data_IF_497493168520
#
_entry.id   IF_497493168520
#
_cell.length_a   1.000
_cell.length_b   1.000
_cell.length_c   1.000
_cell.angle_alpha   90.00
_cell.angle_beta   90.00
_cell.angle_gamma   90.00
#
_symmetry.space_group_name_H-M   'P 1'
#
loop_
_entity.id
_entity.type
_entity.pdbx_description
1 polymer ?
#
# COMPACT_ATOMS: atom_id res chain seq x y z
N UNK A 1 27.21 -9.71 -18.41
CA UNK A 1 26.02 -10.04 -17.28
C UNK A 1 25.20 -11.19 -18.16
N UNK A 2 24.73 -12.46 -17.45
CA UNK A 2 23.93 -13.27 -18.13
C UNK A 2 22.45 -13.08 -17.52
N UNK A 3 21.51 -13.70 -18.72
CA UNK A 3 19.91 -14.27 -17.93
C UNK A 3 20.10 -15.74 -18.58
N UNK A 4 18.49 -16.54 -18.07
CA UNK A 4 18.59 -17.71 -18.14
C UNK A 4 16.87 -17.29 -19.20
N UNK A 5 16.41 -17.78 -19.99
CA UNK A 5 15.40 -17.04 -21.38
C UNK A 5 14.93 -18.78 -21.13
N UNK A 6 13.36 -18.67 -21.20
CA UNK A 6 12.32 -19.42 -21.56
C UNK A 6 11.23 -18.98 -22.16
N UNK A 7 11.09 -19.93 -23.26
CA UNK A 7 10.12 -19.66 -24.70
C UNK A 7 8.97 -20.78 -24.57
N UNK A 8 9.05 -21.78 -23.24
CA UNK A 8 7.77 -22.53 -22.48
C UNK A 8 7.41 -22.36 -20.58
N UNK A 9 7.12 -22.96 -20.23
CA UNK A 9 6.76 -22.93 -19.34
C UNK A 9 7.82 -23.87 -17.91
N UNK A 10 8.81 -22.95 -17.24
CA UNK A 10 9.96 -23.78 -16.84
C UNK A 10 9.60 -23.65 -15.19
N UNK A 11 10.06 -24.95 -14.42
CA UNK A 11 9.94 -24.31 -12.79
C UNK A 11 11.11 -25.20 -12.53
N UNK A 12 11.45 -24.18 -11.78
CA UNK A 12 12.38 -24.51 -10.23
C UNK A 12 12.17 -25.14 -9.21
N UNK A 13 13.30 -26.37 -8.87
CA UNK A 13 12.41 -26.23 -7.94
C UNK A 13 13.77 -26.80 -6.45
N UNK A 14 13.41 -26.14 -5.51
CA UNK A 14 14.34 -25.74 -4.31
C UNK A 14 13.95 -26.28 -3.07
N UNK A 15 14.93 -27.69 -2.94
CA UNK A 15 14.44 -28.20 -1.58
C UNK A 15 14.52 -26.83 -0.28
N UNK A 16 13.52 -26.82 0.99
CA UNK A 16 13.58 -26.22 1.89
C UNK A 16 13.03 -26.68 2.98
N UNK A 17 13.48 -26.01 3.92
CA UNK A 17 12.53 -26.16 5.11
C UNK A 17 10.67 -25.57 5.03
N UNK A 18 9.90 -26.44 5.84
CA UNK A 18 8.57 -25.64 5.87
C UNK A 18 8.90 -23.93 6.35
N UNK A 19 7.98 -23.35 6.13
CA UNK A 19 8.55 -21.61 6.82
C UNK A 19 8.37 -20.57 5.79
N UNK A 20 8.32 -19.46 6.26
CA UNK A 20 8.01 -18.42 5.64
C UNK A 20 9.45 -18.10 5.44
N UNK A 21 9.77 -17.12 4.14
CA UNK A 21 10.66 -16.99 3.15
C UNK A 21 10.62 -15.76 2.03
N UNK A 22 11.63 -14.96 2.51
CA UNK A 22 11.84 -14.33 1.19
C UNK A 22 11.91 -14.66 -0.06
N UNK A 23 11.57 -14.42 -1.29
CA UNK A 23 12.37 -14.66 -2.67
C UNK A 23 12.12 -13.50 -3.28
N UNK A 24 13.58 -13.09 -3.86
CA UNK A 24 13.81 -12.42 -4.68
C UNK A 24 13.84 -12.57 -5.97
N UNK A 25 13.74 -11.62 -6.77
CA UNK A 25 13.47 -12.32 -8.40
C UNK A 25 14.52 -11.02 -9.19
N UNK A 26 15.49 -11.24 -9.69
CA UNK A 26 16.34 -10.27 -9.97
C UNK A 26 15.74 -10.60 -11.35
N UNK A 27 16.19 -8.65 -12.36
CA UNK A 27 15.77 -8.06 -13.31
C UNK A 27 16.66 -7.37 -14.14
N UNK A 28 17.78 -7.69 -14.85
CA UNK A 28 18.16 -6.55 -16.07
C UNK A 28 17.51 -6.88 -16.93
N UNK A 29 16.44 -5.95 -17.48
CA UNK A 29 16.07 -6.03 -19.22
C UNK A 29 16.37 -5.41 -19.87
N UNK A 30 17.92 -5.93 -20.26
CA UNK A 30 19.15 -5.85 -21.91
C UNK A 30 18.31 -6.67 -22.86
N UNK A 31 19.32 -6.30 -23.96
CA UNK A 31 19.27 -7.42 -25.06
C UNK A 31 19.79 -8.48 -24.82
N UNK A 32 19.37 -9.69 -25.35
CA UNK A 32 20.35 -10.81 -24.73
C UNK A 32 20.57 -11.59 -25.97
N UNK A 33 21.74 -11.64 -26.75
CA UNK A 33 21.41 -12.09 -28.45
C UNK A 33 20.51 -10.93 -29.25
N UNK A 34 19.45 -12.29 -29.43
CA UNK A 34 18.47 -11.46 -30.54
C UNK A 34 17.05 -11.11 -29.62
N UNK A 35 17.41 -11.68 -28.73
CA UNK A 35 15.96 -11.07 -27.31
C UNK A 35 15.82 -9.94 -27.12
N UNK A 36 15.17 -9.29 -27.44
CA UNK A 36 14.62 -7.64 -27.22
C UNK A 36 13.52 -7.90 -26.01
N UNK A 37 14.14 -6.64 -24.96
CA UNK A 37 13.27 -6.99 -23.50
C UNK A 37 11.73 -6.39 -23.67
N UNK A 38 11.24 -5.82 -24.66
CA UNK A 38 9.77 -5.33 -24.98
C UNK A 38 9.14 -6.22 -25.09
N UNK A 39 10.08 -7.47 -25.36
CA UNK A 39 9.05 -9.19 -26.00
C UNK A 39 8.90 -10.06 -24.77
N UNK A 40 8.96 -9.67 -23.57
CA UNK A 40 9.76 -10.12 -22.64
C UNK A 40 8.20 -10.30 -21.48
N UNK A 41 6.92 -10.86 -21.93
CA UNK A 41 6.23 -10.72 -21.46
C UNK A 41 5.64 -11.83 -20.83
N UNK A 42 5.52 -12.15 -19.32
CA UNK A 42 5.83 -13.60 -18.35
C UNK A 42 4.59 -13.48 -17.17
N UNK A 43 4.70 -14.56 -17.01
CA UNK A 43 3.76 -14.62 -15.40
C UNK A 43 5.08 -15.53 -14.73
N UNK A 44 5.23 -15.35 -13.29
CA UNK A 44 5.60 -15.94 -12.56
C UNK A 44 4.57 -16.00 -11.17
N UNK A 45 4.76 -17.86 -11.00
CA UNK A 45 4.25 -18.10 -9.30
C UNK A 45 4.90 -19.16 -8.82
N UNK A 46 4.64 -18.64 -7.35
CA UNK A 46 5.44 -19.56 -6.27
C UNK A 46 4.58 -20.38 -5.85
N UNK A 47 5.05 -22.00 -6.00
CA UNK A 47 4.06 -22.83 -5.49
C UNK A 47 2.17 -22.67 -5.60
N UNK A 48 1.48 -22.16 -5.20
CA UNK A 48 0.03 -21.86 -5.59
C UNK A 48 -0.13 -20.14 -6.04
N UNK A 49 0.70 -19.29 -5.49
CA UNK A 49 0.60 -18.12 -5.74
C UNK A 49 1.17 -17.42 -6.89
N UNK A 50 0.57 -16.70 -7.52
CA UNK A 50 0.34 -15.86 -8.47
C UNK A 50 1.25 -14.61 -8.08
N UNK A 51 3.09 -14.30 -8.42
CA UNK A 51 4.08 -13.75 -8.13
C UNK A 51 3.80 -12.07 -9.32
N UNK A 52 3.54 -12.69 -10.00
CA UNK A 52 3.55 -11.50 -11.19
C UNK A 52 2.84 -11.99 -12.31
N UNK A 53 2.24 -11.54 -12.64
CA UNK A 53 1.20 -11.74 -13.67
C UNK A 53 1.10 -10.75 -14.83
N UNK A 54 1.33 -10.69 -16.49
CA UNK A 54 1.72 -10.53 -17.56
C UNK A 54 2.79 -9.40 -17.14
N UNK A 55 3.81 -9.49 -16.37
CA UNK A 55 4.71 -8.59 -16.39
C UNK A 55 5.64 -8.55 -17.40
N UNK A 56 6.38 -7.33 -17.59
CA UNK A 56 7.55 -6.95 -18.35
C UNK A 56 8.27 -5.79 -17.51
N UNK A 57 9.86 -6.96 -17.41
CA UNK A 57 10.71 -5.80 -16.13
C UNK A 57 11.14 -4.65 -17.09
N UNK A 58 11.12 -4.22 -19.03
CA UNK A 58 11.76 -3.01 -19.41
C UNK A 58 10.82 -2.40 -18.93
N UNK A 59 9.59 -2.14 -18.63
CA UNK A 59 8.62 -1.14 -18.73
C UNK A 59 8.31 -0.84 -17.39
N UNK A 60 8.82 -1.73 -16.01
CA UNK A 60 9.39 -1.40 -15.16
C UNK A 60 10.45 -0.54 -14.26
N UNK A 61 11.72 -1.42 -15.12
CA UNK A 61 12.72 -0.60 -15.54
C UNK A 61 12.94 0.80 -16.01
N UNK A 62 12.12 1.19 -16.86
CA UNK A 62 11.80 2.53 -17.29
C UNK A 62 10.93 3.48 -16.39
N UNK A 63 9.61 2.97 -16.23
CA UNK A 63 9.30 3.84 -15.17
C UNK A 63 9.59 3.76 -13.54
N UNK A 64 10.42 2.88 -13.42
CA UNK A 64 11.90 3.29 -12.13
C UNK A 64 13.04 4.15 -12.30
N UNK A 65 13.67 4.12 -13.81
CA UNK A 65 14.49 5.01 -13.84
C UNK A 65 15.61 4.06 -13.69
N UNK A 66 15.91 2.73 -13.59
CA UNK A 66 16.90 2.35 -13.62
C UNK A 66 17.37 1.05 -14.62
N UNK A 67 18.61 0.80 -14.28
CA UNK A 67 19.02 -0.45 -15.47
C UNK A 67 18.95 -1.99 -14.84
N UNK A 68 18.35 -2.29 -14.08
CA UNK A 68 18.17 -3.44 -12.90
C UNK A 68 17.28 -3.34 -12.06
N UNK A 69 16.44 -4.11 -11.33
CA UNK A 69 15.58 -3.91 -10.26
C UNK A 69 15.60 -5.53 -9.59
N UNK A 70 15.40 -6.03 -8.27
CA UNK A 70 14.53 -7.20 -7.84
C UNK A 70 13.25 -6.91 -7.89
N UNK A 71 12.47 -7.79 -7.42
CA UNK A 71 11.20 -7.58 -6.84
C UNK A 71 10.94 -9.10 -5.85
N UNK A 72 11.09 -8.30 -4.22
CA UNK A 72 11.30 -9.12 -3.05
C UNK A 72 9.63 -9.71 -2.74
N UNK A 73 9.42 -10.96 -2.21
CA UNK A 73 8.25 -11.36 -2.20
C UNK A 73 8.23 -11.99 -0.78
N UNK A 74 7.53 -12.11 0.18
CA UNK A 74 7.43 -13.19 1.40
C UNK A 74 6.40 -14.07 1.16
N UNK A 75 6.64 -15.67 1.04
CA UNK A 75 5.73 -16.34 0.58
C UNK A 75 5.69 -17.76 2.34
N UNK A 76 5.06 -18.19 1.91
CA UNK A 76 4.94 -19.31 3.08
C UNK A 76 5.10 -20.76 2.30
N UNK A 77 5.82 -21.28 3.26
CA UNK A 77 6.10 -22.83 2.10
C UNK A 77 5.76 -23.76 3.23
N UNK A 78 4.73 -24.55 2.33
CA UNK A 78 4.42 -26.06 3.39
C UNK A 78 4.69 -27.66 3.23
N UNK A 79 5.17 -27.59 1.81
CA UNK A 79 5.61 -28.72 1.03
C UNK A 79 6.86 -29.22 1.53
N UNK A 80 8.07 -28.73 1.81
CA UNK A 80 9.70 -28.93 1.96
C UNK A 80 9.90 -28.35 0.74
N UNK A 81 9.30 -28.34 -0.81
CA UNK A 81 9.95 -27.30 -1.95
C UNK A 81 9.30 -26.42 -2.12
N UNK A 82 10.04 -25.41 -2.46
CA UNK A 82 9.67 -24.38 -3.16
C UNK A 82 9.67 -24.57 -4.62
N UNK A 83 8.72 -24.71 -5.30
CA UNK A 83 8.72 -24.53 -6.52
C UNK A 83 8.33 -22.87 -7.65
N UNK A 84 8.98 -22.76 -7.93
CA UNK A 84 9.01 -21.11 -8.88
C UNK A 84 8.85 -21.65 -10.38
N UNK A 85 7.45 -21.44 -10.67
CA UNK A 85 7.20 -21.73 -12.56
C UNK A 85 7.10 -19.82 -13.21
N UNK A 86 8.06 -20.09 -14.55
CA UNK A 86 7.70 -19.22 -15.17
C UNK A 86 7.23 -19.53 -16.47
N UNK A 87 6.52 -18.21 -17.07
CA UNK A 87 5.34 -19.13 -17.84
C UNK A 87 5.29 -17.86 -18.79
N UNK A 88 5.96 -17.85 -20.08
CA UNK A 88 5.69 -16.96 -20.93
C UNK A 88 4.45 -16.60 -21.56
N UNK A 89 3.83 -15.49 -21.77
CA UNK A 89 2.36 -14.95 -22.21
C UNK A 89 2.82 -16.18 -23.21
N UNK A 90 0.63 -16.28 -23.50
CA UNK A 90 0.52 -16.75 -24.93
C UNK A 90 -0.18 -15.57 -25.48
N UNK A 91 -0.78 -14.67 -25.12
CA UNK A 91 -1.13 -13.29 -25.72
C UNK A 91 -0.92 -12.74 -26.84
N UNK A 92 0.88 -13.09 -26.84
CA UNK A 92 1.59 -12.34 -27.97
C UNK A 92 2.67 -13.29 -28.68
N UNK A 93 2.68 -13.17 -29.98
CA UNK A 93 3.58 -14.44 -30.42
C UNK A 93 5.05 -13.90 -30.24
N UNK A 94 5.84 -14.86 -30.03
CA UNK A 94 7.28 -14.62 -29.60
C UNK A 94 7.70 -14.62 -28.10
N UNK A 95 6.69 -13.98 -27.28
CA UNK A 95 6.64 -13.83 -26.02
C UNK A 95 7.89 -14.82 -25.16
N UNK A 96 8.40 -14.34 -24.18
CA UNK A 96 9.59 -14.93 -23.63
C UNK A 96 9.43 -14.42 -22.36
N UNK A 97 10.12 -15.76 -21.57
CA UNK A 97 10.52 -15.12 -20.04
C UNK A 97 11.55 -15.03 -19.68
N UNK A 98 12.22 -14.19 -18.30
CA UNK A 98 13.96 -14.78 -17.99
C UNK A 98 13.80 -14.15 -16.95
N UNK A 99 14.76 -14.88 -16.46
CA UNK A 99 15.68 -14.04 -15.06
C UNK A 99 16.92 -14.25 -14.82
N UNK A 100 17.68 -12.99 -14.38
CA UNK A 100 18.76 -13.44 -13.96
C UNK A 100 19.83 -13.59 -12.57
N UNK A 101 18.97 -13.95 -11.79
CA UNK A 101 19.38 -14.30 -9.96
C UNK A 101 17.86 -14.69 -9.62
N UNK A 102 17.91 -15.23 -8.68
CA UNK A 102 16.86 -15.63 -7.82
C UNK A 102 17.49 -15.90 -6.60
N UNK A 103 16.96 -15.73 -5.02
CA UNK A 103 17.50 -15.57 -3.58
C UNK A 103 16.44 -16.08 -3.31
N UNK A 104 16.65 -16.98 -2.32
CA UNK A 104 15.71 -17.52 -1.49
C UNK A 104 15.97 -17.61 0.01
N UNK A 105 15.57 -17.06 0.72
CA UNK A 105 16.14 -16.49 2.52
C UNK A 105 14.90 -17.13 3.22
N UNK A 106 15.54 -18.21 4.50
CA UNK A 106 14.24 -18.49 5.32
C UNK A 106 14.74 -17.16 6.19
N UNK A 107 13.04 -16.79 7.03
CA UNK A 107 12.79 -15.83 7.97
C UNK A 107 12.15 -16.58 8.94
N UNK A 108 11.64 -15.81 10.02
CA UNK A 108 10.77 -15.83 10.82
C UNK A 108 9.49 -15.01 10.29
N UNK A 109 8.38 -15.85 11.35
CA UNK A 109 7.05 -14.96 10.72
C UNK A 109 6.68 -13.01 11.17
N UNK A 110 7.51 -12.29 10.37
CA UNK A 110 6.86 -11.46 10.20
C UNK A 110 5.42 -10.77 10.02
N UNK A 111 4.90 -11.30 9.75
CA UNK A 111 3.40 -10.77 9.55
C UNK A 111 2.21 -11.41 10.06
N UNK A 112 2.44 -12.46 10.40
CA UNK A 112 1.22 -13.16 10.80
C UNK A 112 1.17 -13.56 12.49
N UNK A 113 2.10 -13.04 13.17
CA UNK A 113 2.38 -13.01 14.58
C UNK A 113 1.64 -11.65 15.27
N UNK A 114 0.50 -12.34 16.03
CA UNK A 114 -0.36 -11.19 16.65
C UNK A 114 0.43 -10.19 17.67
N UNK A 115 0.77 -9.14 16.84
CA UNK A 115 0.98 -7.91 17.87
C UNK A 115 -0.06 -7.04 18.18
N UNK A 116 -0.26 -6.70 19.61
CA UNK A 116 -1.26 -6.13 20.00
C UNK A 116 -1.84 -4.50 19.09
N UNK A 117 -2.84 -4.81 18.30
CA UNK A 117 -2.61 -3.70 17.28
C UNK A 117 -2.80 -2.09 18.36
N UNK A 118 -1.92 -0.88 17.50
CA UNK A 118 -2.24 0.47 18.04
C UNK A 118 -3.64 0.85 16.48
N UNK A 119 -4.72 1.38 16.85
CA UNK A 119 -5.82 1.66 15.97
C UNK A 119 -5.77 2.13 14.83
N UNK A 120 -6.52 1.13 13.89
CA UNK A 120 -7.03 1.74 12.68
C UNK A 120 -8.03 2.75 13.16
N UNK A 121 -8.12 3.56 12.06
CA UNK A 121 -9.50 4.41 11.67
C UNK A 121 -10.65 4.30 12.67
N UNK A 122 -10.51 4.34 14.00
CA UNK A 122 -11.92 4.33 15.15
C UNK A 122 -12.65 2.38 14.95
N UNK A 123 -11.47 1.98 14.40
CA UNK A 123 -11.66 0.13 14.30
C UNK A 123 -10.58 -0.44 15.12
N UNK A 124 -11.07 -0.92 16.41
CA UNK A 124 -10.08 -1.44 17.05
C UNK A 124 -10.00 -3.38 16.86
N UNK A 125 -10.68 -3.53 15.62
CA UNK A 125 -10.68 -5.23 15.71
C UNK A 125 -9.16 -5.45 14.61
N UNK A 126 -8.72 -6.26 14.98
CA UNK A 126 -7.04 -6.69 13.93
C UNK A 126 -7.55 -7.24 13.06
N UNK A 127 -6.87 -6.82 11.81
CA UNK A 127 -7.19 -7.43 10.79
C UNK A 127 -6.61 -9.04 10.57
N UNK A 128 -7.10 -9.96 10.21
CA UNK A 128 -6.59 -11.25 11.10
C UNK A 128 -5.82 -11.59 9.40
N UNK A 129 -4.33 -11.67 9.67
CA UNK A 129 -3.08 -12.50 8.40
C UNK A 129 -3.25 -12.96 8.29
N UNK A 130 -3.97 -13.87 7.17
CA UNK A 130 -3.91 -15.38 6.81
C UNK A 130 -3.00 -16.01 6.54
N UNK A 131 -1.91 -16.57 7.16
CA UNK A 131 -0.61 -17.58 7.20
C UNK A 131 -0.66 -17.75 5.62
N UNK A 132 -1.28 -18.25 4.83
CA UNK A 132 -1.21 -18.51 3.64
C UNK A 132 -1.37 -17.30 2.37
N UNK A 133 -1.25 -16.18 2.97
CA UNK A 133 -0.81 -15.12 2.36
C UNK A 133 0.66 -14.70 1.71
N UNK A 134 0.83 -14.61 0.69
CA UNK A 134 2.53 -14.02 0.19
C UNK A 134 1.60 -12.49 0.59
N UNK A 135 3.23 -11.61 0.27
CA UNK A 135 3.00 -10.15 0.38
C UNK A 135 4.26 -9.89 -0.51
N UNK A 136 4.51 -8.68 -1.38
CA UNK A 136 5.13 -7.79 -2.14
C UNK A 136 5.80 -7.01 -1.45
N UNK A 137 7.24 -6.48 -1.15
CA UNK A 137 7.93 -5.96 -0.82
C UNK A 137 7.39 -4.71 -1.75
N UNK A 138 6.78 -3.52 -1.55
CA UNK A 138 6.84 -2.15 -2.43
C UNK A 138 8.09 -1.39 -1.86
N UNK A 139 7.73 -0.91 -0.52
CA UNK A 139 8.70 0.19 -0.20
C UNK A 139 9.38 -0.21 1.11
N UNK A 140 10.40 0.07 1.17
CA UNK A 140 11.22 -0.19 3.00
C UNK A 140 11.51 0.49 3.08
N UNK A 141 11.88 2.03 3.72
CA UNK A 141 12.27 3.46 4.16
C UNK A 141 13.01 3.53 5.85
N UNK A 142 14.55 3.88 5.68
CA UNK A 142 14.60 4.74 6.78
C UNK A 142 14.43 5.75 7.25
N UNK A 143 13.64 6.54 7.76
CA UNK A 143 13.15 7.82 7.89
C UNK A 143 14.20 8.40 8.48
N UNK A 144 14.46 9.68 8.21
CA UNK A 144 15.29 10.58 8.65
C UNK A 144 16.57 9.98 8.39
N UNK A 145 16.90 9.13 8.03
CA UNK A 145 18.49 8.57 8.24
C UNK A 145 18.68 8.29 6.59
N UNK A 146 20.04 7.84 5.85
CA UNK A 146 20.46 7.83 5.18
C UNK A 146 20.05 6.30 4.77
N UNK A 147 20.67 5.59 3.09
CA UNK A 147 20.22 4.27 2.57
C UNK A 147 21.75 3.26 3.55
N UNK A 148 20.73 2.11 3.36
CA UNK A 148 21.09 1.24 4.36
C UNK A 148 20.95 -0.42 3.20
N UNK A 149 22.71 -0.22 2.67
CA UNK A 149 23.09 -1.50 2.27
C UNK A 149 23.04 -2.96 2.50
N UNK A 150 22.34 -4.14 1.73
CA UNK A 150 21.80 -5.20 2.39
C UNK A 150 23.26 -6.14 3.60
N UNK A 151 24.39 -4.85 3.14
CA UNK A 151 25.48 -5.56 3.50
C UNK A 151 25.54 -5.03 5.02
N UNK A 152 24.71 -4.09 5.65
CA UNK A 152 24.31 -3.69 7.10
C UNK A 152 23.09 -4.57 7.66
N UNK A 153 22.65 -5.18 6.80
CA UNK A 153 21.27 -6.14 7.36
C UNK A 153 21.19 -7.02 7.54
N UNK A 154 22.40 -8.18 7.93
CA UNK A 154 23.07 -9.20 7.97
C UNK A 154 22.04 -10.73 7.90
N UNK A 155 21.40 -9.99 8.47
CA UNK A 155 19.94 -11.86 9.09
C UNK A 155 19.58 -12.09 7.65
N UNK A 156 18.79 -10.79 6.90
CA UNK A 156 17.98 -10.78 5.97
C UNK A 156 18.57 -9.91 4.52
N UNK A 157 19.51 -9.67 4.16
CA UNK A 157 20.18 -8.56 3.27
C UNK A 157 19.08 -7.65 2.71
N UNK A 158 18.14 -7.14 3.38
CA UNK A 158 17.40 -5.83 2.85
C UNK A 158 17.99 -4.79 2.74
N UNK A 159 17.61 -4.13 1.62
CA UNK A 159 18.23 -3.05 1.54
C UNK A 159 16.71 -1.44 2.03
N UNK A 160 16.92 -0.92 2.75
CA UNK A 160 16.59 0.23 3.18
C UNK A 160 16.89 1.91 2.81
N UNK A 161 15.97 2.57 2.21
CA UNK A 161 16.33 3.71 1.46
C UNK A 161 15.99 5.04 2.07
N UNK A 162 16.75 6.30 2.15
CA UNK A 162 16.17 7.82 2.51
C UNK A 162 14.57 7.71 2.36
N UNK A 163 13.54 8.05 3.26
CA UNK A 163 12.43 8.60 2.85
C UNK A 163 12.25 9.96 2.43
N UNK A 164 13.32 10.41 2.04
CA UNK A 164 13.01 12.14 1.51
C UNK A 164 12.66 12.18 0.06
N UNK A 165 12.93 11.37 -0.83
CA UNK A 165 12.30 11.24 -2.28
C UNK A 165 10.79 11.02 -1.90
N UNK A 166 9.97 10.19 -1.45
CA UNK A 166 8.60 10.28 -0.58
C UNK A 166 7.75 10.97 0.04
N UNK A 167 8.79 12.12 0.46
CA UNK A 167 7.87 12.86 1.22
C UNK A 167 7.12 13.70 0.58
N UNK A 168 6.02 14.58 0.84
CA UNK A 168 5.05 14.99 0.27
C UNK A 168 4.64 16.55 0.65
N UNK A 169 4.44 17.62 -0.03
CA UNK A 169 4.03 18.86 0.58
C UNK A 169 5.12 19.58 0.47
N UNK A 170 5.16 20.85 1.09
CA UNK A 170 6.34 22.03 1.53
C UNK A 170 7.17 21.97 2.85
N UNK A 171 6.79 20.64 3.91
CA UNK A 171 6.91 20.47 4.95
C UNK A 171 7.58 19.08 5.16
N UNK A 172 8.91 19.34 4.61
CA UNK A 172 10.07 18.09 4.91
C UNK A 172 10.53 17.57 6.70
N UNK A 173 9.52 18.62 7.72
CA UNK A 173 10.41 18.12 8.76
C UNK A 173 11.83 18.50 9.25
N UNK A 174 12.03 17.73 9.91
CA UNK A 174 13.51 18.07 10.89
C UNK A 174 13.93 16.20 11.13
N UNK A 175 15.02 15.71 10.76
CA UNK A 175 15.26 14.70 11.04
C UNK A 175 16.42 15.01 12.20
N UNK A 176 16.45 13.85 12.84
CA UNK A 176 17.21 13.42 14.56
C UNK A 176 18.26 12.20 14.02
N UNK A 177 19.31 12.43 14.33
CA UNK A 177 20.22 11.29 15.03
C UNK A 177 20.11 10.78 16.46
N UNK A 178 19.97 9.57 16.92
CA UNK A 178 20.94 9.07 18.05
C UNK A 178 21.62 10.01 19.04
N UNK A 179 21.57 10.05 20.21
CA UNK A 179 23.01 11.11 20.53
C UNK A 179 24.33 9.54 20.58
N UNK A 180 25.41 9.96 21.40
CA UNK A 180 26.45 9.59 21.17
C UNK A 180 26.12 8.12 22.64
N UNK A 181 25.79 8.88 23.50
CA UNK A 181 25.82 8.32 24.41
C UNK A 181 23.79 7.36 24.82
N UNK A 182 23.24 7.04 24.18
CA UNK A 182 21.85 6.84 23.76
C UNK A 182 22.16 4.92 23.13
N UNK A 183 22.19 3.88 24.20
CA UNK A 183 22.42 2.68 23.56
C UNK A 183 20.53 2.22 22.72
N UNK A 184 20.52 1.04 21.87
CA UNK A 184 19.72 0.84 21.62
C UNK A 184 19.49 -0.45 21.62
N UNK A 185 18.81 -1.02 22.66
CA UNK A 185 18.63 -2.44 23.21
C UNK A 185 17.11 -3.15 22.73
N UNK A 186 17.29 -4.05 21.65
CA UNK A 186 16.31 -5.31 21.49
C UNK A 186 15.96 -5.62 22.50
N UNK A 187 14.64 -6.56 22.63
CA UNK A 187 13.89 -7.07 23.59
C UNK A 187 13.08 -8.24 22.95
N UNK A 188 12.92 -9.04 23.85
CA UNK A 188 12.10 -10.25 23.03
C UNK A 188 11.09 -10.04 22.31
N UNK A 189 10.56 -9.07 22.97
CA UNK A 189 8.96 -8.67 21.73
C UNK A 189 9.36 -7.89 20.31
N UNK A 190 10.71 -7.54 20.62
CA UNK A 190 11.38 -6.68 19.76
C UNK A 190 12.69 -7.26 19.09
N UNK A 191 12.82 -8.77 18.17
CA UNK A 191 13.75 -8.92 17.96
C UNK A 191 14.67 -8.48 16.74
N UNK A 192 16.01 -8.55 17.10
CA UNK A 192 16.99 -7.97 16.53
C UNK A 192 16.77 -8.01 14.86
N UNK A 193 16.23 -8.96 14.20
CA UNK A 193 16.20 -9.12 13.08
C UNK A 193 14.93 -8.06 12.73
N UNK A 194 14.14 -7.49 13.09
CA UNK A 194 12.80 -6.72 12.98
C UNK A 194 13.74 -5.64 11.97
N UNK A 195 14.49 -4.87 12.20
CA UNK A 195 15.16 -3.79 11.37
C UNK A 195 17.08 -3.61 11.72
N UNK A 196 17.70 -3.38 11.32
CA UNK A 196 18.78 -2.69 11.16
C UNK A 196 19.15 -1.63 12.39
N UNK A 197 19.96 -1.76 13.66
CA UNK A 197 19.76 -0.76 14.45
C UNK A 197 20.20 1.27 14.19
N UNK A 198 20.75 1.06 12.88
CA UNK A 198 20.59 2.42 11.81
C UNK A 198 19.58 2.68 11.79
N UNK A 199 18.55 1.95 11.25
CA UNK A 199 16.79 2.44 11.08
C UNK A 199 16.12 3.16 12.88
N UNK A 200 16.89 2.45 13.60
CA UNK A 200 16.25 3.04 14.66
C UNK A 200 16.79 4.21 15.46
N UNK A 201 18.12 4.36 15.27
CA UNK A 201 19.05 5.45 15.41
C UNK A 201 18.84 6.93 14.62
N UNK A 202 17.62 6.65 13.63
CA UNK A 202 17.41 7.84 12.75
C UNK A 202 15.98 8.05 13.29
N UNK A 203 15.29 9.39 12.84
CA UNK A 203 13.81 9.64 12.55
C UNK A 203 13.79 10.97 12.02
N UNK A 204 12.31 11.11 11.24
CA UNK A 204 11.74 12.28 10.81
C UNK A 204 10.72 12.77 11.91
N UNK A 205 10.74 14.22 12.48
CA UNK A 205 9.38 14.82 13.12
C UNK A 205 9.10 16.18 12.48
N UNK A 206 7.72 16.69 12.60
CA UNK A 206 7.84 17.93 12.02
C UNK A 206 8.26 19.56 12.66
N UNK A 207 9.16 19.02 13.65
CA UNK A 207 10.14 19.84 14.37
C UNK A 207 9.49 20.52 15.64
N UNK A 208 10.12 21.66 16.18
CA UNK A 208 9.91 21.77 17.33
C UNK A 208 8.63 22.85 17.75
N UNK A 209 8.18 23.30 16.79
CA UNK A 209 7.04 24.31 16.53
C UNK A 209 5.38 24.14 16.73
N UNK A 210 4.98 23.28 18.07
CA UNK A 210 3.95 23.24 18.49
C UNK A 210 2.87 23.59 17.03
N UNK A 211 2.84 24.86 17.20
CA UNK A 211 1.84 26.09 16.56
C UNK A 211 2.10 25.53 15.28
N UNK A 212 3.35 25.27 14.71
CA UNK A 212 3.01 24.73 13.39
C UNK A 212 2.58 23.83 12.78
N UNK A 213 3.21 22.51 13.42
CA UNK A 213 2.94 21.27 13.29
C UNK A 213 1.35 21.19 13.37
N UNK A 214 0.19 21.79 14.28
CA UNK A 214 -0.99 21.75 14.73
C UNK A 214 -1.86 22.17 12.71
N UNK A 215 -0.96 22.97 12.46
CA UNK A 215 -1.59 23.84 10.91
C UNK A 215 -1.00 22.51 9.93
N UNK A 216 -0.17 21.57 9.80
CA UNK A 216 0.33 20.94 8.80
C UNK A 216 0.32 19.44 9.15
N UNK A 217 0.74 18.46 8.01
CA UNK A 217 0.99 17.49 8.42
C UNK A 217 2.42 16.71 7.71
N UNK A 218 3.22 16.24 8.52
CA UNK A 218 4.22 15.58 7.59
C UNK A 218 3.33 14.14 6.56
N UNK A 219 3.88 14.21 6.01
CA UNK A 219 3.41 13.25 4.41
C UNK A 219 3.94 12.62 3.96
N UNK A 220 3.75 11.40 3.37
CA UNK A 220 4.58 10.26 2.26
C UNK A 220 3.77 10.02 1.66
N UNK A 221 4.25 10.21 0.09
CA UNK A 221 3.51 9.58 -0.80
C UNK A 221 4.22 8.46 -1.13
N UNK A 222 3.16 7.04 -2.27
CA UNK A 222 3.68 6.11 -2.48
C UNK A 222 2.72 5.64 -3.87
N UNK A 223 3.56 5.24 -4.71
CA UNK A 223 2.91 5.02 -5.88
C UNK A 223 2.65 3.07 -5.61
N UNK A 224 1.32 2.96 -5.74
CA UNK A 224 1.18 1.54 -5.36
C UNK A 224 0.35 1.10 -6.76
N UNK A 225 -0.01 -0.17 -6.78
CA UNK A 225 -0.75 -1.33 -7.69
C UNK A 225 -2.27 -1.24 -7.30
N UNK A 226 -2.86 -0.79 -7.99
CA UNK A 226 -4.61 -0.93 -8.09
C UNK A 226 -4.85 -2.19 -8.30
N UNK A 227 -5.82 -2.52 -6.90
CA UNK A 227 -6.01 -3.67 -6.88
C UNK A 227 -5.76 -4.96 -6.27
N UNK A 228 -4.98 -4.13 -5.20
CA UNK A 228 -4.29 -4.96 -4.36
C UNK A 228 -4.41 -4.59 -2.85
N UNK A 229 -4.70 -5.22 -1.86
CA UNK A 229 -4.29 -5.06 -0.38
C UNK A 229 -2.82 -4.13 0.06
N UNK A 230 -2.65 -2.92 0.67
CA UNK A 230 -2.17 -2.68 1.54
C UNK A 230 -2.12 -2.47 2.98
N UNK A 231 -1.77 -2.76 3.86
CA UNK A 231 -1.76 -3.11 5.25
C UNK A 231 -1.57 -1.63 5.73
N UNK A 232 -2.42 -0.99 6.60
CA UNK A 232 -2.28 0.66 6.77
C UNK A 232 -0.99 0.70 7.96
N UNK A 233 -0.95 -0.70 8.91
CA UNK A 233 -0.12 -1.15 9.88
C UNK A 233 1.27 -1.40 9.52
N UNK A 234 1.85 -1.28 8.16
CA UNK A 234 2.46 -1.01 7.39
C UNK A 234 3.91 -0.42 7.69
N UNK A 235 3.37 1.01 7.63
CA UNK A 235 4.00 2.38 8.43
C UNK A 235 4.51 2.27 9.82
N UNK A 236 4.37 0.83 10.40
CA UNK A 236 4.77 1.01 11.36
C UNK A 236 5.42 -0.03 12.64
N UNK A 237 5.34 -1.28 11.37
CA UNK A 237 5.42 -2.76 12.14
C UNK A 237 6.80 -2.93 13.19
N UNK A 238 7.89 -2.09 13.00
CA UNK A 238 8.34 -2.56 13.64
C UNK A 238 8.40 -1.61 15.39
N UNK A 239 7.95 -2.58 16.52
CA UNK A 239 7.93 -1.59 17.54
C UNK A 239 9.17 -1.12 17.90
N UNK A 240 9.54 0.04 18.37
CA UNK A 240 10.82 0.27 18.87
C UNK A 240 11.44 -0.10 19.92
N UNK A 241 12.95 -0.69 19.81
CA UNK A 241 13.46 -0.92 20.99
C UNK A 241 13.83 0.31 21.86
N UNK A 242 14.02 -0.22 23.13
CA UNK A 242 13.98 0.28 24.23
C UNK A 242 15.23 1.72 24.47
N UNK A 243 15.16 2.69 24.33
CA UNK A 243 16.13 3.66 24.41
C UNK A 243 16.67 3.78 26.00
N UNK A 244 17.53 3.76 25.96
CA UNK A 244 18.68 3.89 27.33
C UNK A 244 19.67 4.98 27.71
N UNK A 245 19.52 6.29 28.20
CA UNK A 245 20.72 6.75 28.76
C UNK A 245 21.88 5.76 29.55
N UNK A 246 23.24 5.83 28.81
CA UNK A 246 23.93 5.03 29.37
C UNK A 246 24.71 6.41 30.98
N UNK A 247 23.97 5.71 32.05
CA UNK A 247 24.69 6.34 33.37
C UNK A 247 24.18 7.08 34.13
N UNK A 248 22.49 7.46 33.92
CA UNK A 248 21.77 7.99 35.09
C UNK A 248 20.47 7.40 35.44
N UNK A 249 20.19 6.90 37.03
CA UNK A 249 18.85 6.56 37.40
C UNK A 249 18.32 7.67 37.66
N UNK A 250 16.73 7.73 36.88
CA UNK A 250 16.09 8.42 38.08
C UNK A 250 14.83 7.84 37.51
N UNK A 251 13.73 7.47 38.57
CA UNK A 251 12.02 7.22 38.62
C UNK A 251 12.10 8.63 38.56
N UNK A 252 10.82 8.23 37.53
CA UNK A 252 9.71 9.76 37.20
C UNK A 252 8.35 8.93 37.39
N UNK A 253 7.53 8.56 37.96
CA UNK A 253 6.31 7.95 37.63
C UNK A 253 5.64 9.41 37.45
N UNK A 254 4.64 9.17 36.55
CA UNK A 254 3.61 9.86 36.18
C UNK A 254 2.45 9.16 35.47
N UNK A 255 1.23 9.26 36.56
CA UNK A 255 0.16 8.59 36.44
C UNK A 255 -0.92 9.23 35.26
N UNK A 256 -1.97 8.02 34.93
CA UNK A 256 -3.35 7.95 34.92
C UNK A 256 -3.93 9.17 33.76
N UNK A 257 -4.62 8.06 32.87
CA UNK A 257 -5.94 8.21 32.10
C UNK A 257 -6.22 7.88 30.53
N UNK A 258 -6.94 7.44 30.15
CA UNK A 258 -7.06 6.39 29.13
C UNK A 258 -7.69 7.31 27.78
N UNK A 259 -7.90 6.30 26.31
CA UNK A 259 -7.59 6.88 25.24
C UNK A 259 -8.87 6.74 24.05
N UNK A 260 -8.96 7.89 22.97
CA UNK A 260 -9.83 7.92 21.84
C UNK A 260 -9.64 8.89 20.83
N UNK A 261 -8.85 8.02 19.53
CA UNK A 261 -9.48 8.71 18.05
C UNK A 261 -8.62 9.48 17.55
N UNK A 262 -7.76 9.43 16.71
CA UNK A 262 -8.05 8.50 15.60
C UNK A 262 -8.56 10.00 13.79
N UNK A 263 -7.40 11.37 14.14
CA UNK A 263 -7.33 11.62 12.62
C UNK A 263 -5.74 11.33 12.60
N UNK A 264 -5.19 11.50 10.69
CA UNK A 264 -3.63 11.85 11.11
C UNK A 264 -3.14 12.83 11.50
N UNK A 265 -3.54 13.62 12.97
CA UNK A 265 -2.59 14.45 13.62
C UNK A 265 -2.61 13.32 15.06
N UNK A 266 -1.12 13.22 15.39
CA UNK A 266 -1.10 12.83 16.51
C UNK A 266 -1.28 14.06 17.44
N UNK A 267 -2.47 14.73 18.38
CA UNK A 267 -2.71 15.36 19.10
C UNK A 267 -2.47 14.73 20.16
N UNK A 268 -1.11 14.98 21.11
CA UNK A 268 -0.93 14.09 22.51
C UNK A 268 0.41 14.07 22.66
N UNK A 269 1.33 15.19 22.78
CA UNK A 269 2.33 15.27 23.60
C UNK A 269 3.07 13.83 24.37
N UNK A 270 3.36 13.08 23.00
CA UNK A 270 4.07 11.83 23.10
C UNK A 270 4.34 12.30 21.30
N UNK A 271 6.01 12.90 21.68
CA UNK A 271 6.54 12.83 20.11
C UNK A 271 6.62 10.95 19.20
N UNK A 272 6.01 11.42 18.65
CA UNK A 272 5.90 9.85 17.69
C UNK A 272 7.08 9.74 16.38
N UNK A 273 8.21 9.35 17.69
CA UNK A 273 9.43 8.99 16.46
C UNK A 273 9.17 7.83 15.95
N UNK A 274 8.71 8.41 14.10
CA UNK A 274 8.82 7.25 13.50
C UNK A 274 9.97 6.98 12.58
N UNK A 275 10.64 5.96 12.88
CA UNK A 275 11.96 5.57 12.55
C UNK A 275 11.99 4.55 11.01
N UNK A 276 10.79 4.21 11.10
CA UNK A 276 10.54 3.26 9.31
C UNK A 276 9.13 3.01 9.08
N UNK A 277 9.32 3.22 7.58
CA UNK A 277 8.08 3.20 6.73
C UNK A 277 8.08 1.68 5.96
N UNK A 278 7.26 1.26 6.15
CA UNK A 278 7.51 -0.40 5.15
C UNK A 278 6.24 -0.63 4.83
N UNK A 279 5.96 -0.75 3.49
CA UNK A 279 4.93 -0.89 2.39
C UNK A 279 4.49 -2.10 1.71
N UNK A 280 3.81 -2.83 1.81
CA UNK A 280 3.79 -4.93 1.61
C UNK A 280 2.02 -4.68 0.79
N UNK A 281 2.39 -5.03 -0.36
CA UNK A 281 0.83 -5.74 -1.30
C UNK A 281 0.67 -6.96 -1.01
N UNK A 282 -0.60 -7.52 -0.55
CA UNK A 282 -1.34 -8.48 -0.25
C UNK A 282 -1.60 -9.46 -1.44
N UNK A 283 -0.42 -10.98 -1.66
CA UNK A 283 -0.69 -11.86 -2.57
C UNK A 283 -1.67 -12.67 -1.84
N UNK A 284 -2.96 -13.30 -3.05
CA UNK A 284 -3.58 -14.56 -2.15
C UNK A 284 -3.61 -15.74 -3.34
N UNK A 285 -4.27 -17.16 -3.24
CA UNK A 285 -4.65 -18.26 -4.27
C UNK A 285 -4.88 -17.86 -5.40
N UNK A 286 -5.13 -18.83 -6.00
CA UNK A 286 -5.22 -18.09 -7.59
C UNK A 286 -6.76 -17.85 -7.42
N UNK A 287 -6.79 -17.05 -8.34
CA UNK A 287 -8.23 -16.19 -8.72
C UNK A 287 -9.04 -17.22 -9.95
N UNK A 288 -10.12 -18.00 -8.66
CA UNK A 288 -11.21 -18.73 -9.09
C UNK A 288 -12.35 -17.97 -9.61
N UNK A 289 -11.89 -17.32 -10.90
CA UNK A 289 -12.66 -16.66 -11.13
C UNK A 289 -12.62 -14.82 -11.29
N UNK A 290 -12.31 -14.09 -11.83
CA UNK A 290 -12.72 -12.57 -11.60
C UNK A 290 -13.96 -12.30 -11.52
N UNK A 291 -14.50 -12.51 -10.00
CA UNK A 291 -15.89 -12.41 -9.92
C UNK A 291 -15.78 -10.42 -9.08
N UNK A 292 -15.92 -9.85 -9.43
CA UNK A 292 -16.35 -8.14 -9.18
C UNK A 292 -15.80 -8.75 -7.25
N UNK A 293 -14.96 -7.39 -6.51
CA UNK A 293 -14.69 -8.11 -5.63
C UNK A 293 -15.77 -7.94 -4.51
N UNK A 294 -16.12 -9.93 -3.71
CA UNK A 294 -17.38 -9.98 -3.44
C UNK A 294 -17.95 -8.70 -2.50
N UNK A 295 -19.10 -8.20 -3.03
CA UNK A 295 -19.89 -7.30 -2.80
C UNK A 295 -20.76 -7.85 -2.17
N UNK A 296 -20.69 -7.87 -0.52
CA UNK A 296 -22.05 -8.44 -0.05
C UNK A 296 -23.53 -8.12 -0.08
N UNK A 297 -23.95 -8.38 -1.14
CA UNK A 297 -25.20 -7.64 -1.86
C UNK A 297 -26.54 -7.41 -0.68
N UNK A 298 -26.14 -6.74 0.12
CA UNK A 298 -27.52 -6.05 0.90
C UNK A 298 -27.38 -4.65 -0.27
N UNK A 299 -27.67 -4.22 -1.29
CA UNK A 299 -28.32 -3.14 -2.38
C UNK A 299 -29.20 -2.73 -2.17
N UNK A 300 -29.03 -1.79 -1.34
CA UNK A 300 -29.98 -0.82 -1.44
C UNK A 300 -29.92 0.25 -2.53
N UNK A 301 -31.04 0.65 -3.44
CA UNK A 301 -30.65 1.64 -4.44
C UNK A 301 -30.29 3.02 -3.67
N UNK A 302 -29.22 3.82 -3.76
CA UNK A 302 -29.13 5.16 -3.44
C UNK A 302 -29.83 6.60 -4.80
N UNK A 303 -29.59 6.04 -5.44
CA UNK A 303 -29.97 6.77 -6.81
C UNK A 303 -30.10 6.35 -8.20
N UNK A 304 -31.27 6.49 -8.91
CA UNK A 304 -31.13 6.21 -10.13
C UNK A 304 -30.98 7.73 -11.57
N UNK A 305 -29.85 7.68 -12.46
CA UNK A 305 -29.76 8.72 -13.37
C UNK A 305 -29.36 7.77 -14.47
N UNK A 306 -29.58 8.94 -15.25
CA UNK A 306 -29.11 8.57 -17.05
C UNK A 306 -27.65 7.54 -17.23
N UNK A 307 -26.78 7.90 -16.15
CA UNK A 307 -25.27 7.59 -16.22
C UNK A 307 -25.23 5.81 -15.85
N UNK A 308 -26.10 5.54 -14.96
CA UNK A 308 -26.39 4.37 -14.50
C UNK A 308 -27.12 4.21 -12.88
N UNK A 309 -27.00 3.26 -12.48
CA UNK A 309 -27.90 2.87 -10.56
C UNK A 309 -26.70 3.37 -9.98
N UNK A 310 -26.92 3.77 -8.80
CA UNK A 310 -25.91 3.87 -7.71
C UNK A 310 -26.55 3.31 -6.81
N UNK A 311 -25.89 2.18 -5.97
CA UNK A 311 -26.18 1.11 -4.55
C UNK A 311 -25.37 1.62 -3.45
N UNK A 312 -25.82 1.66 -2.66
CA UNK A 312 -24.88 1.47 -0.97
C UNK A 312 -24.77 -0.56 -1.13
N UNK A 313 -23.75 -0.65 -0.59
CA UNK A 313 -22.83 -2.43 -0.68
C UNK A 313 -21.69 -1.95 0.29
N UNK A 314 -21.51 -3.20 1.01
CA UNK A 314 -20.62 -3.80 1.76
C UNK A 314 -19.42 -4.23 0.50
N UNK A 315 -18.22 -3.43 0.57
CA UNK A 315 -17.21 -4.08 -0.25
C UNK A 315 -16.62 -5.38 1.18
N UNK A 316 -15.69 -6.31 0.53
CA UNK A 316 -15.38 -7.37 1.18
C UNK A 316 -14.66 -7.48 2.60
N UNK A 317 -14.08 -5.69 2.90
CA UNK A 317 -13.39 -5.00 4.09
C UNK A 317 -14.72 -4.82 5.15
N UNK A 318 -15.79 -5.27 4.65
CA UNK A 318 -17.37 -4.73 5.75
C UNK A 318 -17.70 -2.90 5.58
N UNK A 319 -16.09 -2.41 4.96
CA UNK A 319 -16.72 -0.95 4.97
C UNK A 319 -17.73 -0.28 3.55
N UNK A 320 -18.78 0.06 4.11
CA UNK A 320 -19.69 0.74 3.19
C UNK A 320 -19.34 1.86 2.20
N UNK A 321 -19.50 1.76 1.26
CA UNK A 321 -19.06 1.99 -0.06
C UNK A 321 -20.42 2.23 -1.23
N UNK A 322 -20.31 3.15 -1.95
CA UNK A 322 -21.19 3.68 -2.99
C UNK A 322 -21.07 3.02 -4.29
N UNK A 323 -21.77 2.18 -4.59
CA UNK A 323 -21.32 0.95 -5.96
C UNK A 323 -22.17 1.81 -7.20
N UNK A 324 -21.71 2.79 -8.21
CA UNK A 324 -22.18 3.15 -9.43
C UNK A 324 -21.84 1.97 -10.53
N UNK A 325 -23.16 1.53 -10.91
CA UNK A 325 -23.12 0.81 -12.57
C UNK A 325 -23.15 1.46 -13.51
N UNK A 326 -22.78 1.29 -14.54
CA UNK A 326 -22.87 1.93 -15.91
C UNK A 326 -23.22 1.06 -17.00
N UNK A 327 -24.23 1.77 -17.81
CA UNK A 327 -24.48 0.92 -18.72
C UNK A 327 -23.37 0.62 -19.76
N UNK A 328 -23.37 -0.33 -19.81
CA UNK A 328 -22.26 -1.17 -21.09
C UNK A 328 -22.78 -0.90 -22.37
N UNK A 329 -23.85 -0.59 -22.92
CA UNK A 329 -24.46 -0.87 -24.02
C UNK A 329 -24.50 0.10 -25.11
N UNK A 330 -24.38 1.45 -23.96
CA UNK A 330 -24.01 2.95 -24.19
C UNK A 330 -22.89 3.41 -24.87
N UNK A 331 -22.19 3.97 -25.75
CA UNK A 331 -20.76 4.20 -26.25
C UNK A 331 -21.09 5.78 -25.21
N UNK A 332 -22.02 6.41 -24.62
CA UNK A 332 -21.42 7.84 -23.81
C UNK A 332 -21.61 7.09 -23.01
N UNK A 333 -21.82 5.75 -22.20
CA UNK A 333 -21.79 5.48 -21.02
C UNK A 333 -20.28 4.80 -20.81
N UNK A 334 -19.68 4.26 -21.63
CA UNK A 334 -18.23 3.68 -21.79
C UNK A 334 -17.44 5.16 -21.70
N UNK A 335 -17.39 6.18 -22.72
CA UNK A 335 -16.58 7.37 -22.55
C UNK A 335 -16.56 8.28 -21.06
N UNK A 336 -17.88 8.16 -20.35
CA UNK A 336 -18.02 8.75 -18.95
C UNK A 336 -17.15 8.00 -18.12
N UNK A 337 -17.51 6.47 -18.09
CA UNK A 337 -16.93 5.39 -17.02
C UNK A 337 -14.97 6.05 -17.28
N UNK A 338 -14.98 6.26 -18.72
CA UNK A 338 -13.56 6.26 -18.74
C UNK A 338 -12.95 7.79 -18.08
N UNK A 339 -13.65 8.66 -18.40
CA UNK A 339 -13.37 10.13 -18.38
C UNK A 339 -13.66 10.29 -16.52
N UNK A 340 -14.50 9.43 -16.24
CA UNK A 340 -14.36 9.79 -14.32
C UNK A 340 -13.25 8.36 -13.66
N UNK A 341 -13.05 7.40 -14.81
CA UNK A 341 -11.29 6.96 -13.98
C UNK A 341 -10.43 8.12 -13.97
N UNK A 342 -9.72 8.71 -15.06
CA UNK A 342 -9.34 8.88 -15.80
C UNK A 342 -9.31 10.74 -15.12
N UNK A 343 -10.10 11.21 -14.89
CA UNK A 343 -10.15 12.33 -13.80
C UNK A 343 -10.21 12.31 -12.43
N UNK A 344 -10.74 11.26 -11.79
CA UNK A 344 -10.89 11.13 -10.20
C UNK A 344 -9.32 10.01 -9.68
N UNK A 345 -8.72 9.64 -10.64
CA UNK A 345 -7.75 9.06 -10.06
C UNK A 345 -6.80 9.92 -10.25
N UNK A 346 -6.57 10.94 -11.06
CA UNK A 346 -5.54 12.35 -11.41
C UNK A 346 -6.39 13.50 -10.13
N UNK A 347 -7.36 13.92 -9.86
CA UNK A 347 -8.02 14.35 -9.18
C UNK A 347 -8.31 14.08 -7.47
N UNK A 348 -7.52 14.11 -6.37
CA UNK A 348 -7.80 13.69 -5.31
C UNK A 348 -7.77 15.50 -4.42
N UNK A 349 -8.83 15.78 -3.99
CA UNK A 349 -9.11 16.52 -3.18
C UNK A 349 -9.76 16.41 -2.37
N UNK A 350 -9.72 16.96 -1.19
CA UNK A 350 -10.37 17.10 0.75
C UNK A 350 -12.33 17.28 0.17
N UNK A 351 -12.60 17.95 -0.68
CA UNK A 351 -14.01 18.19 -1.49
C UNK A 351 -14.08 17.62 -2.91
N UNK A 352 -13.75 16.58 -2.67
CA UNK A 352 -14.10 15.38 -3.84
C UNK A 352 -14.59 13.84 -3.27
N UNK A 353 -15.36 13.76 -3.84
CA UNK A 353 -15.27 12.23 -3.13
C UNK A 353 -14.53 10.84 -4.02
N UNK A 354 -13.84 10.34 -2.99
CA UNK A 354 -12.67 9.43 -3.64
C UNK A 354 -12.97 8.01 -4.38
N UNK A 355 -12.50 7.53 -5.14
CA UNK A 355 -12.59 6.66 -6.55
C UNK A 355 -12.26 5.53 -5.45
N UNK A 356 -12.52 4.82 -4.90
CA UNK A 356 -11.99 3.34 -3.92
C UNK A 356 -11.40 2.09 -4.76
N UNK A 357 -12.41 2.37 -5.86
CA UNK A 357 -11.54 1.22 -7.23
C UNK A 357 -12.64 1.03 -8.68
N UNK A 358 -12.29 0.29 -9.18
CA UNK A 358 -13.42 0.57 -10.47
C UNK A 358 -13.75 -1.48 -10.87
N UNK A 359 -14.27 -1.44 -11.75
CA UNK A 359 -14.09 -2.59 -12.20
C UNK A 359 -14.96 -2.52 -14.25
N UNK A 360 -14.46 -3.15 -14.85
CA UNK A 360 -14.61 -2.92 -16.20
C UNK A 360 -14.65 -4.86 -16.79
N UNK A 361 -15.30 -5.51 -16.80
CA UNK A 361 -15.23 -6.59 -16.95
C UNK A 361 -16.69 -7.38 -17.66
N UNK A 362 -17.01 -8.55 -18.36
CA UNK A 362 -18.29 -9.45 -18.67
C UNK A 362 -19.14 -8.02 -19.23
N UNK A 363 -19.11 -7.09 -19.66
CA UNK A 363 -20.00 -5.97 -19.66
C UNK A 363 -20.51 -5.70 -18.42
N UNK A 364 -19.73 -5.39 -17.38
CA UNK A 364 -20.61 -4.93 -16.25
C UNK A 364 -19.34 -3.30 -16.14
N UNK A 365 -19.46 -2.46 -16.16
CA UNK A 365 -18.80 -1.29 -15.92
C UNK A 365 -19.40 -0.55 -14.14
N UNK A 366 -18.30 -0.69 -13.21
CA UNK A 366 -18.67 -0.92 -11.43
C UNK A 366 -17.07 0.36 -11.46
N UNK A 367 -18.37 1.72 -10.77
CA UNK A 367 -17.33 2.32 -9.98
C UNK A 367 -17.58 2.77 -8.52
N UNK A 368 -16.25 2.44 -7.94
CA UNK A 368 -17.03 2.15 -6.25
C UNK A 368 -15.91 3.01 -5.63
N UNK A 369 -16.86 3.77 -4.67
CA UNK A 369 -16.63 5.58 -3.73
C UNK A 369 -16.98 5.13 -2.84
N UNK A 370 -15.91 5.80 -1.38
CA UNK A 370 -16.81 6.25 -0.24
C UNK A 370 -17.90 6.71 0.02
N UNK A 371 -18.50 5.62 0.57
CA UNK A 371 -20.37 6.33 0.84
C UNK A 371 -20.62 7.35 1.46
N UNK A 372 -21.17 8.13 0.73
CA UNK A 372 -21.86 9.56 1.92
C UNK A 372 -23.24 9.50 2.57
N UNK A 373 -22.70 9.27 4.25
CA UNK A 373 -24.11 8.89 4.96
C UNK A 373 -25.31 10.31 4.76
N UNK A 374 -24.27 11.20 4.85
CA UNK A 374 -25.44 12.76 4.85
C UNK A 374 -26.26 12.65 4.11
N UNK A 375 -25.73 11.65 2.53
CA UNK A 375 -26.13 11.80 0.70
C UNK A 375 -26.21 13.48 0.44
N UNK A 376 -27.30 13.46 -0.63
CA UNK A 376 -26.77 14.96 -1.60
C UNK A 376 -27.08 16.34 -1.29
N UNK A 377 -26.51 17.01 -0.90
CA UNK A 377 -26.91 18.42 -0.86
C UNK A 377 -28.11 18.89 -1.86
N UNK A 378 -28.87 18.35 -2.95
CA UNK A 378 -29.71 18.48 -3.10
C UNK A 378 -31.09 17.88 -2.40
N UNK A 379 -31.02 16.86 -1.57
CA UNK A 379 -31.65 16.15 -0.79
C UNK A 379 -32.19 17.39 0.87
N UNK A 380 -30.82 17.94 0.71
CA UNK A 380 -31.32 19.29 2.53
C UNK A 380 -31.55 20.40 1.74
N UNK A 381 -31.42 20.78 0.43
CA UNK A 381 -32.14 21.79 -0.07
C UNK A 381 -33.87 21.88 -0.77
N UNK A 382 -33.88 20.77 -1.02
CA UNK A 382 -35.57 20.17 -2.10
C UNK A 382 -36.30 19.11 -1.51
N UNK A 383 -35.38 18.10 -0.92
CA UNK A 383 -36.55 16.54 -0.61
C UNK A 383 -36.49 16.54 0.75
N UNK A 384 -37.14 17.05 1.56
CA UNK A 384 -37.69 17.15 3.25
C UNK A 384 -37.46 16.03 4.01
N UNK A 385 -36.77 14.65 3.35
CA UNK A 385 -36.81 13.84 4.16
C UNK A 385 -35.17 14.21 5.20
N UNK A 386 -34.47 14.79 4.84
CA UNK A 386 -33.39 15.36 6.15
C UNK A 386 -33.21 17.02 6.39
N UNK A 387 -33.38 17.02 7.39
CA UNK A 387 -32.92 18.37 8.20
C UNK A 387 -32.64 19.14 7.06
N UNK A 388 -32.99 20.59 7.55
CA UNK A 388 -32.63 21.30 6.14
C UNK A 388 -31.01 22.09 6.52
N UNK A 389 -30.23 22.34 5.97
CA UNK A 389 -29.38 22.90 7.01
C UNK A 389 -28.98 24.30 7.09
N UNK A 390 -29.08 24.83 8.03
CA UNK A 390 -28.26 26.26 8.47
C UNK A 390 -28.04 26.83 7.67
N UNK A 391 -28.15 28.39 7.49
CA UNK A 391 -27.60 28.92 6.43
C UNK A 391 -26.32 29.34 6.30
N UNK A 392 -25.37 29.06 7.59
CA UNK A 392 -23.97 28.95 7.52
C UNK A 392 -23.13 28.14 6.95
N UNK A 393 -24.22 26.96 7.10
CA UNK A 393 -23.56 25.44 6.39
C UNK A 393 -23.47 25.78 5.06
N UNK A 394 -24.76 26.25 4.27
CA UNK A 394 -24.77 26.20 2.68
C UNK A 394 -24.08 27.30 2.50
N UNK A 395 -23.00 28.35 2.62
CA UNK A 395 -22.24 29.21 2.29
C UNK A 395 -21.05 28.46 2.57
N UNK A 396 -21.01 27.51 3.42
CA UNK A 396 -19.44 26.77 3.73
C UNK A 396 -18.93 25.94 2.19
N UNK A 397 -21.05 25.15 2.46
CA UNK A 397 -20.70 23.79 1.06
C UNK A 397 -20.50 24.83 0.17
N UNK A 398 -20.90 25.74 -0.21
CA UNK A 398 -20.66 26.70 -1.72
C UNK A 398 -19.50 27.26 -1.59
N UNK A 399 -18.59 27.50 -0.69
CA UNK A 399 -17.01 27.84 -0.77
C UNK A 399 -16.32 26.35 -0.57
N UNK A 400 -16.95 25.54 -0.31
CA UNK A 400 -16.32 23.91 -0.56
C UNK A 400 -16.22 23.43 -2.14
N UNK A 401 -17.04 23.93 -2.40
CA UNK A 401 -17.89 23.77 -4.33
C UNK A 401 -16.83 24.56 -5.27
N UNK A 402 -16.88 25.53 -4.72
CA UNK A 402 -15.83 26.43 -5.24
C UNK A 402 -14.66 25.96 -5.81
N UNK A 403 -14.11 25.68 -4.63
CA UNK A 403 -12.82 24.78 -4.24
C UNK A 403 -12.33 24.00 -4.93
N UNK A 404 -13.46 23.16 -5.09
CA UNK A 404 -13.15 21.78 -5.66
C UNK A 404 -13.19 21.92 -7.28
N UNK A 405 -14.24 22.96 -7.73
CA UNK A 405 -14.16 23.08 -8.95
C UNK A 405 -13.07 23.71 -10.01
N UNK A 406 -12.07 24.77 -8.88
CA UNK A 406 -11.19 25.58 -9.11
C UNK A 406 -9.99 24.24 -9.52
N UNK A 407 -10.19 23.29 -8.30
CA UNK A 407 -8.75 22.09 -8.28
C UNK A 407 -8.76 21.40 -9.44
N UNK A 408 -10.57 21.35 -10.30
CA UNK A 408 -10.43 20.62 -11.24
C UNK A 408 -10.38 21.52 -12.58
N UNK A 409 -9.90 22.38 -12.29
CA UNK A 409 -9.86 23.22 -13.74
C UNK A 409 -8.63 23.23 -14.33
N UNK A 410 -7.62 23.33 -12.91
CA UNK A 410 -5.72 23.79 -12.83
C UNK A 410 -5.10 21.90 -13.13
N UNK A 411 -5.74 20.87 -13.24
CA UNK A 411 -5.45 19.78 -13.63
C UNK A 411 -5.54 19.30 -15.40
#
# INVERSE_FOLDING_TARGET
MTARIFFSNYTYSFPVNPGRMFVRLYFHPSTYGDYVPANANFGVAASNLTLLENFNASRIALTKNVDFFFSEFSVNITSGRLEITFAPSTQQNGSYAFINGIEILPTPDLFTTPTPTIAISGNTNPFPVDPAWGFQTMYRLNDGGDDISPRYDADFYRSWRDDTPYVYGAGYGITFKKDNNVTIRYTPSVPKYIAPVDVYATARSMGPDARVNLKSNLTWNFLVDAGFYYPENSVAMLKAPHLEPNGMSVERKLKGAAPAVISGAVGGFVALIISCIAVFAIISHPRKSRQPPLILMRTILLGKGGIGNVFCGTIYTGIKAAIKRGNPVSQQGLQEFRTEIETLSLLRHHNLVSLIGYCKENNEMILVYDYMANGTLREHLYDTKKSPLPWRQRLDLHRCSTRAALSAHWC
#
